data_IF_749474444032
#
_entry.id   IF_749474444032
#
_cell.length_a   1.000
_cell.length_b   1.000
_cell.length_c   1.000
_cell.angle_alpha   90.00
_cell.angle_beta   90.00
_cell.angle_gamma   90.00
#
_symmetry.space_group_name_H-M   'P 1'
#
loop_
_entity.id
_entity.type
_entity.pdbx_description
1 polymer ?
#
# COMPACT_ATOMS: atom_id res chain seq x y z
N UNK A 1 32.45 -17.63 13.71
CA UNK A 1 32.00 -16.21 13.86
C UNK A 1 32.19 -15.53 12.37
N UNK A 2 33.19 -15.60 12.06
CA UNK A 2 33.68 -14.95 10.86
C UNK A 2 32.66 -15.33 9.60
N UNK A 3 31.81 -16.84 9.51
CA UNK A 3 31.17 -17.03 8.26
C UNK A 3 29.74 -16.50 8.52
N UNK A 4 29.39 -16.75 10.08
CA UNK A 4 28.17 -16.48 10.39
C UNK A 4 27.82 -14.65 9.64
N UNK A 5 28.74 -13.76 10.22
CA UNK A 5 28.44 -12.57 10.07
C UNK A 5 28.24 -12.14 8.50
N UNK A 6 29.05 -13.24 7.62
CA UNK A 6 29.34 -13.05 6.03
C UNK A 6 28.25 -13.24 5.42
N UNK A 7 26.80 -14.44 6.13
CA UNK A 7 26.04 -14.78 5.79
C UNK A 7 24.54 -13.84 6.24
N UNK A 8 24.87 -13.23 6.91
CA UNK A 8 23.86 -11.89 7.45
C UNK A 8 24.15 -10.92 6.61
N UNK A 9 25.33 -10.48 6.11
CA UNK A 9 25.71 -9.37 5.47
C UNK A 9 25.14 -9.69 4.42
N UNK A 10 25.76 -10.87 3.30
CA UNK A 10 24.85 -11.12 2.50
C UNK A 10 23.33 -10.95 2.03
N UNK A 11 22.78 -11.45 3.35
CA UNK A 11 20.92 -11.46 3.11
C UNK A 11 20.81 -9.82 3.41
N UNK A 12 21.65 -9.30 4.31
CA UNK A 12 20.94 -7.68 4.52
C UNK A 12 21.44 -6.81 3.11
N UNK A 13 22.00 -7.41 2.21
CA UNK A 13 22.17 -6.64 1.11
C UNK A 13 21.76 -7.43 0.27
N UNK A 14 21.46 -8.58 -0.12
CA UNK A 14 20.23 -8.91 -0.84
C UNK A 14 18.77 -8.23 -0.65
N UNK A 15 18.41 -8.61 0.67
CA UNK A 15 16.84 -7.29 1.03
C UNK A 15 17.36 -6.35 0.30
N UNK A 16 18.10 -5.63 0.37
CA UNK A 16 18.30 -4.12 0.03
C UNK A 16 18.20 -3.97 -1.31
N UNK A 17 19.02 -5.07 -2.39
CA UNK A 17 18.48 -4.73 -3.70
C UNK A 17 17.94 -5.13 -4.21
N UNK A 18 17.03 -6.08 -3.39
CA UNK A 18 15.46 -6.41 -3.86
C UNK A 18 14.16 -5.14 -3.98
N UNK A 19 14.20 -4.45 -3.10
CA UNK A 19 13.77 -3.10 -2.73
C UNK A 19 14.05 -2.54 -3.65
N UNK A 20 14.82 -2.33 -4.60
CA UNK A 20 15.21 -1.39 -5.70
C UNK A 20 14.90 -1.39 -7.23
N UNK A 21 14.01 -2.18 -7.58
CA UNK A 21 13.16 -2.46 -8.37
C UNK A 21 12.40 -1.38 -8.82
N UNK A 22 12.32 -0.31 -9.49
CA UNK A 22 10.92 0.38 -10.15
C UNK A 22 10.32 -0.66 -10.78
N UNK A 23 8.24 -0.74 -9.90
CA UNK A 23 7.83 -1.56 -10.96
C UNK A 23 7.06 0.21 -11.38
N UNK A 24 7.99 0.32 -12.35
CA UNK A 24 7.09 1.05 -13.56
C UNK A 24 6.58 0.20 -14.37
N UNK A 25 5.51 -0.61 -14.26
CA UNK A 25 4.76 -1.47 -15.09
C UNK A 25 3.04 -0.36 -15.44
N UNK A 26 3.14 0.47 -16.13
CA UNK A 26 2.10 1.33 -16.56
C UNK A 26 2.55 1.41 -18.17
N UNK A 27 1.43 0.06 -19.32
CA UNK A 27 0.77 0.37 -20.45
C UNK A 27 0.37 1.33 -21.61
N UNK A 28 1.07 1.57 -22.03
CA UNK A 28 1.01 2.47 -23.09
C UNK A 28 -0.33 3.58 -23.24
N UNK A 29 -0.38 4.56 -22.90
CA UNK A 29 -1.89 5.61 -23.62
C UNK A 29 -1.70 5.57 -24.99
N UNK A 30 -2.70 5.59 -25.97
CA UNK A 30 -2.76 5.16 -27.14
C UNK A 30 -3.44 6.74 -27.78
N UNK A 31 -2.61 7.72 -28.02
CA UNK A 31 -2.81 8.80 -29.09
C UNK A 31 -4.65 9.43 -28.92
N UNK A 32 -4.43 10.16 -28.97
CA UNK A 32 -5.48 11.25 -29.25
C UNK A 32 -6.12 11.12 -30.85
N UNK A 33 -7.74 11.25 -31.31
CA UNK A 33 -8.24 11.15 -31.95
C UNK A 33 -10.14 11.39 -31.87
N UNK A 34 -10.44 12.14 -32.20
CA UNK A 34 -12.10 12.75 -32.05
C UNK A 34 -13.10 11.51 -31.22
N UNK A 35 -13.45 11.04 -30.27
CA UNK A 35 -14.26 10.39 -29.77
C UNK A 35 -14.88 10.56 -28.29
N UNK A 36 -15.30 11.54 -28.34
CA UNK A 36 -16.01 12.58 -26.38
C UNK A 36 -17.12 12.11 -26.31
N UNK A 37 -17.81 10.86 -27.12
CA UNK A 37 -18.67 10.21 -26.40
C UNK A 37 -18.74 9.18 -25.25
N UNK A 38 -17.27 7.99 -26.29
CA UNK A 38 -17.34 6.94 -25.37
C UNK A 38 -15.88 7.66 -24.35
N UNK A 39 -15.02 8.31 -24.21
CA UNK A 39 -13.96 8.63 -23.24
C UNK A 39 -15.08 9.47 -21.98
N UNK A 40 -16.18 10.29 -22.48
CA UNK A 40 -16.72 10.93 -21.34
C UNK A 40 -17.66 9.74 -20.44
N UNK A 41 -17.66 8.59 -20.70
CA UNK A 41 -18.56 7.71 -20.27
C UNK A 41 -17.75 6.44 -19.09
N UNK A 42 -16.06 6.38 -19.72
CA UNK A 42 -15.21 5.94 -19.25
C UNK A 42 -14.31 6.82 -18.15
N UNK A 43 -15.12 8.03 -18.46
CA UNK A 43 -14.03 8.82 -17.88
C UNK A 43 -14.73 8.96 -16.23
N UNK A 44 -16.04 9.22 -16.15
CA UNK A 44 -17.32 8.97 -15.48
C UNK A 44 -17.35 7.64 -14.52
N UNK A 45 -16.85 6.60 -15.20
CA UNK A 45 -16.78 5.48 -14.67
C UNK A 45 -15.23 5.31 -13.69
N UNK A 46 -14.25 5.79 -14.47
CA UNK A 46 -13.27 5.69 -14.06
C UNK A 46 -13.46 6.69 -12.43
N UNK A 47 -13.92 7.82 -12.15
CA UNK A 47 -14.25 8.99 -11.21
C UNK A 47 -15.19 8.27 -10.19
N UNK A 48 -15.96 7.28 -10.65
CA UNK A 48 -16.62 6.28 -9.87
C UNK A 48 -16.01 5.15 -8.34
N UNK A 49 -14.86 4.94 -9.59
CA UNK A 49 -14.05 3.98 -8.93
C UNK A 49 -12.87 4.47 -8.50
N UNK A 50 -12.64 5.59 -8.35
CA UNK A 50 -11.98 6.74 -7.69
C UNK A 50 -12.24 6.74 -6.36
N UNK A 51 -13.69 7.53 -6.12
CA UNK A 51 -14.26 7.51 -5.01
C UNK A 51 -13.94 6.25 -3.90
N UNK A 52 -14.70 5.22 -4.92
CA UNK A 52 -14.79 4.08 -4.09
C UNK A 52 -13.56 3.58 -3.72
N UNK A 53 -12.48 3.89 -4.04
CA UNK A 53 -11.56 3.23 -3.63
C UNK A 53 -10.81 3.98 -2.70
N UNK A 54 -11.30 5.25 -2.26
CA UNK A 54 -11.05 6.25 -1.24
C UNK A 54 -11.95 5.70 -0.09
N UNK A 55 -12.85 5.61 -0.51
CA UNK A 55 -13.71 5.59 0.67
C UNK A 55 -13.54 3.97 1.09
N UNK A 56 -13.23 3.01 0.44
CA UNK A 56 -11.79 1.54 1.34
C UNK A 56 -11.16 1.89 1.98
N UNK A 57 -9.83 2.70 1.77
CA UNK A 57 -9.24 3.15 2.95
C UNK A 57 -9.93 3.93 4.15
N UNK A 58 -10.85 4.69 3.95
CA UNK A 58 -11.29 5.35 4.69
C UNK A 58 -11.95 4.60 5.80
N UNK A 59 -12.77 3.45 4.98
CA UNK A 59 -13.62 2.68 5.70
C UNK A 59 -12.36 1.72 6.65
N UNK A 60 -10.75 1.32 6.75
CA UNK A 60 -10.39 0.85 7.58
C UNK A 60 -10.22 1.43 8.82
N UNK A 61 -10.37 0.43 9.69
CA UNK A 61 -10.25 0.74 11.53
C UNK A 61 -9.32 1.43 11.78
N UNK A 62 -8.14 0.98 11.45
CA UNK A 62 -7.05 1.78 11.65
C UNK A 62 -6.68 3.08 11.10
N UNK A 63 -7.58 3.44 10.14
CA UNK A 63 -7.27 4.80 9.29
C UNK A 63 -8.21 5.52 9.82
N UNK A 64 -9.53 4.94 10.52
CA UNK A 64 -10.53 5.74 11.22
C UNK A 64 -10.04 5.90 12.83
N UNK A 65 -8.79 4.99 13.37
CA UNK A 65 -8.69 5.25 14.83
C UNK A 65 -7.56 6.53 14.79
N UNK A 66 -6.79 6.79 13.43
CA UNK A 66 -5.87 7.49 13.47
C UNK A 66 -6.50 8.85 12.99
N UNK A 67 -7.35 9.12 11.67
CA UNK A 67 -8.23 10.13 12.15
C UNK A 67 -8.57 10.86 13.50
N UNK A 68 -9.50 9.87 14.39
CA UNK A 68 -10.29 10.39 15.46
C UNK A 68 -9.03 10.88 16.53
N UNK A 69 -7.72 9.89 16.57
CA UNK A 69 -6.94 10.60 17.13
C UNK A 69 -6.02 11.77 16.86
N UNK A 70 -6.30 12.24 15.75
CA UNK A 70 -6.13 13.88 15.25
C UNK A 70 -7.31 14.55 15.32
N UNK A 71 -8.57 14.17 15.99
CA UNK A 71 -9.29 15.36 16.39
C UNK A 71 -10.18 15.56 14.92
N UNK A 72 -10.17 14.68 14.30
CA UNK A 72 -10.92 14.54 13.09
C UNK A 72 -12.46 14.00 12.95
N UNK A 73 -14.02 14.68 12.75
CA UNK A 73 -14.69 13.74 12.73
C UNK A 73 -15.17 13.10 11.43
N UNK A 74 -15.41 11.48 11.19
CA UNK A 74 -15.70 10.55 10.18
C UNK A 74 -16.57 11.59 9.70
N UNK A 75 -17.18 11.89 10.21
CA UNK A 75 -18.66 12.45 9.37
C UNK A 75 -18.40 13.38 8.56
N UNK A 76 -17.41 14.42 9.07
CA UNK A 76 -17.25 15.32 7.90
C UNK A 76 -16.27 15.28 6.97
N UNK A 77 -15.39 14.30 6.94
CA UNK A 77 -14.07 13.43 6.13
C UNK A 77 -15.44 12.98 5.42
N UNK A 78 -16.31 11.54 5.07
CA UNK A 78 -16.88 11.36 4.28
C UNK A 78 -17.85 12.52 3.34
N UNK A 79 -18.57 13.42 3.82
CA UNK A 79 -18.97 14.39 3.93
C UNK A 79 -18.45 15.03 2.26
N UNK A 80 -16.95 15.42 2.91
CA UNK A 80 -15.63 16.22 2.27
C UNK A 80 -15.57 14.79 0.92
N UNK A 81 -15.56 14.07 0.90
CA UNK A 81 -14.57 12.86 -0.22
C UNK A 81 -16.24 12.95 -0.91
N UNK A 82 -17.43 12.89 -0.52
CA UNK A 82 -18.25 13.16 -0.85
C UNK A 82 -18.58 14.54 -2.17
N UNK A 83 -18.35 15.94 -1.38
CA UNK A 83 -17.98 16.62 -2.48
C UNK A 83 -16.75 16.83 -3.04
N UNK A 84 -15.87 15.79 -3.42
CA UNK A 84 -14.72 16.39 -4.45
C UNK A 84 -15.22 15.97 -5.59
N UNK A 85 -14.51 17.19 -6.56
CA UNK A 85 -15.12 16.73 -7.85
C UNK A 85 -14.10 15.56 -8.67
N UNK A 86 -14.36 15.09 -10.02
CA UNK A 86 -13.70 14.06 -10.64
C UNK A 86 -12.04 13.89 -10.38
N UNK A 87 -11.79 15.29 -10.84
CA UNK A 87 -10.23 15.65 -10.82
C UNK A 87 -8.94 15.13 -9.40
N UNK A 88 -9.86 15.72 -8.62
CA UNK A 88 -9.51 16.05 -7.36
C UNK A 88 -9.46 14.42 -6.18
N UNK A 89 -10.70 13.90 -6.63
CA UNK A 89 -10.50 12.33 -6.39
C UNK A 89 -9.43 11.71 -6.94
N UNK A 90 -9.45 11.98 -7.79
CA UNK A 90 -8.51 11.23 -8.70
C UNK A 90 -7.25 11.27 -8.48
N UNK A 91 -6.65 12.53 -8.29
CA UNK A 91 -5.67 12.65 -7.90
C UNK A 91 -5.09 12.34 -6.34
N UNK A 92 -6.33 12.55 -5.14
CA UNK A 92 -5.87 11.90 -4.36
C UNK A 92 -5.97 10.16 -4.05
N UNK A 93 -6.97 9.66 -4.77
CA UNK A 93 -6.47 8.04 -5.30
C UNK A 93 -4.83 7.61 -5.81
N UNK A 94 -4.86 8.42 -6.28
CA UNK A 94 -3.41 8.36 -6.70
C UNK A 94 -1.99 8.64 -5.99
N UNK A 95 -2.59 9.43 -4.96
CA UNK A 95 -1.81 9.84 -3.47
C UNK A 95 -1.57 8.27 -3.13
N UNK A 96 -3.04 8.36 -2.20
CA UNK A 96 -2.96 6.90 -1.90
C UNK A 96 -2.84 5.58 -2.15
N UNK A 97 -2.46 5.78 -2.65
CA UNK A 97 -1.58 4.15 -4.23
C UNK A 97 -0.32 4.23 -3.70
N UNK A 98 -0.01 5.77 -3.41
CA UNK A 98 1.51 5.62 -3.58
C UNK A 98 2.01 5.51 -2.20
N UNK A 99 0.87 5.49 -0.89
CA UNK A 99 1.47 5.18 0.17
C UNK A 99 0.88 3.66 0.36
N UNK A 100 2.12 3.26 1.28
CA UNK A 100 2.47 1.64 1.46
C UNK A 100 1.39 1.44 2.25
N UNK A 101 0.24 0.53 1.86
CA UNK A 101 -1.05 -0.14 2.45
C UNK A 101 -0.47 -1.67 3.13
N UNK A 102 0.41 -1.45 4.04
CA UNK A 102 1.02 -2.07 4.80
C UNK A 102 1.99 -1.92 6.07
N UNK A 103 1.82 -0.63 5.96
CA UNK A 103 2.96 0.28 7.39
C UNK A 103 1.84 0.14 8.68
N UNK A 104 0.80 -0.40 8.69
CA UNK A 104 -0.25 -0.28 9.46
C UNK A 104 0.38 -1.71 10.81
N UNK A 105 0.11 -1.85 12.01
CA UNK A 105 0.16 -2.56 12.81
C UNK A 105 0.32 -3.76 12.47
N UNK A 106 -0.49 -4.42 11.43
CA UNK A 106 -1.03 -5.89 10.81
C UNK A 106 0.43 -5.97 10.17
N UNK A 107 0.56 -5.35 9.72
CA UNK A 107 2.29 -5.36 8.41
C UNK A 107 3.49 -5.25 9.19
N UNK A 108 3.22 -4.38 10.34
CA UNK A 108 4.27 -4.25 11.46
C UNK A 108 4.74 -5.60 12.03
N UNK A 109 3.31 -6.60 12.42
CA UNK A 109 3.66 -7.88 13.00
C UNK A 109 3.98 -8.99 12.31
N UNK A 110 3.54 -8.79 10.84
CA UNK A 110 3.70 -9.25 9.94
C UNK A 110 5.19 -9.62 9.18
N UNK A 111 5.69 -8.60 9.35
CA UNK A 111 7.28 -8.22 8.97
C UNK A 111 8.03 -9.16 10.24
N UNK A 112 7.38 -8.72 11.68
CA UNK A 112 8.36 -9.52 12.60
C UNK A 112 8.07 -10.84 12.79
N UNK A 113 7.21 -11.21 12.27
CA UNK A 113 6.86 -12.65 11.95
C UNK A 113 7.62 -13.35 11.28
N UNK A 114 7.58 -12.85 10.20
CA UNK A 114 8.55 -13.31 8.76
C UNK A 114 10.05 -13.19 9.21
N UNK A 115 10.65 -12.36 10.04
CA UNK A 115 11.89 -12.04 10.47
C UNK A 115 11.78 -13.29 11.31
N UNK A 116 11.29 -13.37 12.49
CA UNK A 116 11.39 -14.27 13.45
C UNK A 116 11.57 -15.87 12.65
N UNK A 117 10.51 -15.78 11.85
CA UNK A 117 10.03 -17.25 11.10
C UNK A 117 11.38 -17.93 10.25
N UNK A 118 12.22 -16.77 9.38
CA UNK A 118 13.93 -16.94 8.35
C UNK A 118 14.45 -16.72 9.91
N UNK A 119 14.62 -16.31 10.91
CA UNK A 119 15.82 -16.54 11.89
C UNK A 119 15.49 -18.08 12.59
N UNK A 120 14.24 -18.93 12.80
CA UNK A 120 13.89 -19.92 13.26
C UNK A 120 14.81 -20.90 12.22
N UNK A 121 14.29 -20.90 10.64
CA UNK A 121 14.40 -22.07 9.84
C UNK A 121 16.19 -22.28 10.10
N UNK A 122 16.96 -21.23 10.08
CA UNK A 122 18.35 -20.85 9.96
C UNK A 122 19.23 -21.45 10.94
N UNK A 123 18.22 -21.75 12.27
CA UNK A 123 18.61 -22.18 13.44
C UNK A 123 19.15 -21.06 14.34
N UNK A 124 19.09 -19.69 14.05
CA UNK A 124 19.44 -18.21 15.00
C UNK A 124 18.63 -18.27 16.02
N UNK A 125 17.28 -18.73 15.89
CA UNK A 125 15.92 -18.62 16.70
C UNK A 125 15.45 -19.74 17.44
N UNK A 126 14.96 -20.26 18.38
CA UNK A 126 13.52 -21.30 18.25
C UNK A 126 12.27 -20.72 19.28
N UNK A 127 11.79 -20.20 18.03
CA UNK A 127 10.22 -19.80 18.54
C UNK A 127 9.47 -20.28 18.25
N UNK A 128 9.07 -20.94 16.82
CA UNK A 128 8.33 -21.62 16.04
C UNK A 128 8.71 -23.34 16.65
N UNK A 129 7.72 -24.14 17.01
CA UNK A 129 7.92 -25.16 16.84
C UNK A 129 7.67 -26.66 15.89
N UNK A 130 7.40 -25.82 15.19
CA UNK A 130 7.19 -26.20 13.64
C UNK A 130 7.56 -26.07 12.61
N UNK A 131 8.92 -25.37 12.75
CA UNK A 131 10.11 -25.43 11.68
C UNK A 131 11.45 -26.34 12.22
N UNK A 132 11.25 -26.86 12.43
CA UNK A 132 12.05 -28.33 13.10
C UNK A 132 11.56 -29.38 12.45
#
# INVERSE_FOLDING_TARGET
MKTLRAYLSTLLIAALVITSLPVAAAPTAPQSMDLVSTQSVLAADRAGADRERINEILARADVQDQLVKQGVDLDEVEARVASLSDAEAQQMADQLEQLPAGAGVVGALFAVFIILLVTDILGLTDVYPFTR
#
